data_IF_699155532714
#
_entry.id   IF_699155532714
#
_cell.length_a   1.000
_cell.length_b   1.000
_cell.length_c   1.000
_cell.angle_alpha   90.00
_cell.angle_beta   90.00
_cell.angle_gamma   90.00
#
_symmetry.space_group_name_H-M   'P 1'
#
loop_
_entity.id
_entity.type
_entity.pdbx_description
1 polymer ?
#
# COMPACT_ATOMS: atom_id res chain seq x y z
N UNK A 1 12.64 -4.48 40.32
CA UNK A 1 12.23 -5.12 38.83
C UNK A 1 11.31 -4.25 38.12
N UNK A 2 11.10 -2.83 38.09
CA UNK A 2 10.27 -2.26 37.44
C UNK A 2 10.78 -0.96 36.18
N UNK A 3 11.83 -1.41 35.49
CA UNK A 3 12.59 -0.66 34.49
C UNK A 3 12.16 -1.37 33.67
N UNK A 4 12.26 -2.78 33.49
CA UNK A 4 11.96 -3.48 32.42
C UNK A 4 10.45 -3.03 31.67
N UNK A 5 9.24 -2.86 32.46
CA UNK A 5 8.40 -2.61 32.03
C UNK A 5 7.66 -1.64 31.46
N UNK A 6 8.64 -0.35 31.71
CA UNK A 6 8.03 0.94 30.86
C UNK A 6 9.16 1.01 29.72
N UNK A 7 10.26 0.48 29.82
CA UNK A 7 11.27 0.62 28.86
C UNK A 7 10.32 -0.46 27.28
N UNK A 8 9.81 -1.73 27.55
CA UNK A 8 9.08 -2.57 26.84
C UNK A 8 7.60 -1.81 26.80
N UNK A 9 7.08 -1.32 27.29
CA UNK A 9 5.65 -0.22 26.69
C UNK A 9 6.00 0.91 25.83
N UNK A 10 7.28 1.64 26.25
CA UNK A 10 7.86 2.45 25.76
C UNK A 10 8.39 1.72 23.42
N UNK A 11 9.14 0.68 23.69
CA UNK A 11 9.47 0.40 22.52
C UNK A 11 7.98 -0.44 21.94
N UNK A 12 7.13 -1.14 22.41
CA UNK A 12 6.08 -1.73 21.94
C UNK A 12 5.14 -0.49 21.18
N UNK A 13 4.77 1.20 21.74
CA UNK A 13 4.29 1.78 21.54
C UNK A 13 4.74 2.48 20.17
N UNK A 14 6.06 2.60 20.07
CA UNK A 14 7.14 2.88 18.95
C UNK A 14 6.32 2.04 17.62
N UNK A 15 6.76 0.51 17.92
CA UNK A 15 6.50 -0.51 16.92
C UNK A 15 4.86 0.01 16.33
N UNK A 16 3.77 0.03 17.31
CA UNK A 16 2.54 0.16 16.77
C UNK A 16 2.03 1.75 16.02
N UNK A 17 3.27 2.39 16.35
CA UNK A 17 3.25 3.88 15.67
C UNK A 17 4.15 4.02 14.23
N UNK A 18 4.67 2.94 14.28
CA UNK A 18 5.56 2.68 12.82
C UNK A 18 4.19 1.99 11.74
N UNK A 19 4.09 0.87 12.66
CA UNK A 19 2.66 0.08 11.90
C UNK A 19 1.80 1.11 11.72
N UNK A 20 0.90 2.02 12.21
CA UNK A 20 0.22 3.05 11.81
C UNK A 20 0.15 3.73 10.92
N UNK A 21 1.37 3.72 10.88
CA UNK A 21 1.99 5.32 9.39
C UNK A 21 2.25 4.60 8.47
N UNK A 22 2.61 3.11 8.29
CA UNK A 22 2.99 2.84 7.34
C UNK A 22 1.59 2.41 6.71
N UNK A 23 0.40 1.04 7.09
CA UNK A 23 -1.12 1.59 7.05
C UNK A 23 -1.33 2.73 6.85
N UNK A 24 -1.20 3.84 7.35
CA UNK A 24 -2.23 5.40 6.84
C UNK A 24 -1.68 5.21 5.58
N UNK A 25 0.14 5.03 4.97
CA UNK A 25 0.35 5.30 4.21
C UNK A 25 -0.30 4.12 2.20
N UNK A 26 -0.28 3.23 3.29
CA UNK A 26 -1.14 2.28 2.37
C UNK A 26 -2.80 2.63 1.77
N UNK A 27 -3.57 3.14 3.06
CA UNK A 27 -4.76 3.45 3.32
C UNK A 27 -4.60 4.88 1.72
N UNK A 28 -3.79 5.84 1.53
CA UNK A 28 -3.33 6.82 0.59
C UNK A 28 -3.29 6.39 -0.69
N UNK A 29 -2.73 4.98 -0.88
CA UNK A 29 -2.46 4.48 -1.71
C UNK A 29 -3.59 3.95 -2.40
N UNK A 30 -4.20 3.38 -1.72
CA UNK A 30 -5.50 2.56 -2.06
C UNK A 30 -6.26 3.37 -2.82
N UNK A 31 -6.69 4.79 -1.87
CA UNK A 31 -7.69 5.52 -2.53
C UNK A 31 -7.25 6.05 -3.79
N UNK A 32 -5.77 6.16 -4.14
CA UNK A 32 -5.10 6.75 -5.24
C UNK A 32 -5.16 5.83 -6.56
N UNK A 33 -5.25 4.53 -5.98
CA UNK A 33 -6.01 3.38 -7.19
C UNK A 33 -7.09 3.35 -7.61
N UNK A 34 -8.08 3.71 -6.52
CA UNK A 34 -9.57 3.98 -6.88
C UNK A 34 -9.69 4.92 -7.68
N UNK A 35 -9.15 5.99 -7.45
CA UNK A 35 -9.54 7.13 -8.18
C UNK A 35 -8.54 6.92 -9.89
N UNK A 36 -7.30 6.54 -10.04
CA UNK A 36 -6.84 6.09 -10.94
C UNK A 36 -7.57 5.29 -11.72
N UNK A 37 -8.37 3.88 -11.15
CA UNK A 37 -9.36 3.14 -12.00
C UNK A 37 -10.51 3.90 -12.34
N UNK A 38 -11.42 5.09 -11.53
CA UNK A 38 -12.14 5.76 -11.93
C UNK A 38 -11.64 6.04 -13.41
N UNK A 39 -10.84 7.26 -13.42
CA UNK A 39 -10.19 7.81 -14.48
C UNK A 39 -9.94 7.11 -15.41
N UNK A 40 -9.55 5.32 -15.58
CA UNK A 40 -9.15 4.64 -16.50
C UNK A 40 -10.93 4.42 -17.18
N UNK A 41 -12.00 3.95 -16.12
CA UNK A 41 -13.17 3.73 -16.59
C UNK A 41 -13.45 4.76 -17.43
N UNK A 42 -13.76 5.89 -17.21
CA UNK A 42 -14.27 7.02 -18.18
C UNK A 42 -13.28 7.11 -18.99
N UNK A 43 -12.22 6.71 -19.41
CA UNK A 43 -11.43 7.22 -20.53
C UNK A 43 -12.11 5.62 -21.74
N UNK A 44 -11.79 4.72 -20.85
CA UNK A 44 -12.23 3.37 -21.68
C UNK A 44 -13.95 3.64 -22.17
N UNK A 45 -14.38 4.15 -21.19
CA UNK A 45 -16.13 4.48 -21.74
C UNK A 45 -16.28 4.90 -22.76
N UNK A 46 -15.80 6.60 -22.72
CA UNK A 46 -15.48 7.82 -23.81
C UNK A 46 -15.04 7.10 -24.97
N UNK A 47 -13.89 6.25 -25.48
CA UNK A 47 -13.34 5.92 -26.62
C UNK A 47 -14.32 5.02 -27.14
N UNK A 48 -14.54 3.70 -25.99
CA UNK A 48 -15.92 2.90 -26.55
C UNK A 48 -16.83 3.88 -27.11
N UNK A 49 -17.75 4.34 -26.58
CA UNK A 49 -18.58 5.31 -27.06
C UNK A 49 -18.60 6.04 -28.00
N UNK A 50 -17.47 6.36 -28.02
CA UNK A 50 -17.08 7.13 -29.82
C UNK A 50 -16.58 6.46 -30.61
N UNK A 51 -16.83 5.01 -30.89
CA UNK A 51 -16.21 4.21 -31.94
C UNK A 51 -14.37 4.02 -31.83
N UNK A 52 -14.22 4.57 -30.99
CA UNK A 52 -12.47 4.59 -31.17
C UNK A 52 -11.75 3.17 -29.94
N UNK A 53 -13.17 2.36 -29.80
CA UNK A 53 -12.60 0.98 -29.04
C UNK A 53 -11.17 -0.02 -29.79
N UNK A 54 -11.05 -0.08 -30.63
CA UNK A 54 -9.93 -0.82 -31.38
C UNK A 54 -8.33 -0.20 -31.22
N UNK A 55 -8.53 1.14 -30.42
CA UNK A 55 -7.67 1.82 -30.11
C UNK A 55 -6.61 1.83 -28.69
N UNK A 56 -7.84 1.56 -27.46
CA UNK A 56 -7.75 1.72 -26.09
C UNK A 56 -6.21 1.31 -25.67
N UNK A 57 -5.90 0.30 -25.86
CA UNK A 57 -4.50 -0.32 -25.77
C UNK A 57 -3.67 0.33 -26.15
N UNK A 58 -3.48 1.39 -26.94
CA UNK A 58 -2.78 2.52 -28.05
C UNK A 58 -2.79 3.63 -27.56
N UNK A 59 -3.72 3.72 -26.33
CA UNK A 59 -3.84 5.63 -25.63
C UNK A 59 -2.77 5.24 -24.55
N UNK A 60 -1.84 6.48 -24.71
CA UNK A 60 -1.12 6.91 -24.10
C UNK A 60 -1.15 7.25 -22.74
N UNK A 61 -2.71 7.90 -22.14
CA UNK A 61 -3.16 7.57 -20.94
C UNK A 61 -3.87 7.01 -20.57
N UNK A 62 -3.87 5.55 -21.27
CA UNK A 62 -4.39 4.48 -20.62
C UNK A 62 -3.36 3.62 -20.19
N UNK A 63 -2.28 3.40 -21.04
CA UNK A 63 -1.22 2.86 -20.81
C UNK A 63 -0.43 3.54 -19.05
N UNK A 64 -0.66 5.00 -19.15
CA UNK A 64 0.18 6.22 -17.95
C UNK A 64 -1.15 5.65 -16.39
N UNK A 65 -2.15 5.33 -16.61
CA UNK A 65 -2.97 5.36 -15.77
C UNK A 65 -2.61 3.73 -15.42
N UNK A 66 -2.57 2.74 -16.03
CA UNK A 66 -2.27 1.64 -15.88
C UNK A 66 -0.71 1.21 -15.60
N UNK A 67 -0.29 2.05 -15.55
CA UNK A 67 1.66 1.94 -14.89
C UNK A 67 1.42 2.24 -13.65
N UNK A 68 0.73 3.62 -13.48
CA UNK A 68 0.26 4.53 -11.99
C UNK A 68 -0.19 3.14 -11.11
N UNK A 69 -1.37 2.20 -11.49
CA UNK A 69 -1.73 1.59 -10.68
C UNK A 69 -0.69 0.25 -10.23
N UNK A 70 0.60 -0.18 -11.14
CA UNK A 70 1.16 -1.18 -10.80
C UNK A 70 2.05 -0.61 -9.83
N UNK A 71 2.41 0.77 -10.11
CA UNK A 71 3.46 1.28 -9.11
C UNK A 71 2.97 1.46 -7.83
N UNK A 72 1.68 1.74 -7.78
CA UNK A 72 1.21 2.06 -6.31
C UNK A 72 0.94 0.69 -5.56
N UNK A 73 0.59 -0.48 -6.78
CA UNK A 73 0.31 -1.32 -5.84
C UNK A 73 1.62 -2.60 -5.94
N UNK A 74 2.85 -1.92 -6.38
CA UNK A 74 4.16 -2.31 -5.39
C UNK A 74 4.55 -1.41 -4.81
N UNK A 75 4.11 -0.16 -4.61
CA UNK A 75 4.60 0.20 -2.81
C UNK A 75 3.77 -0.17 -2.15
N UNK A 76 2.54 -0.76 -1.88
CA UNK A 76 1.65 -1.27 -1.21
C UNK A 76 2.22 -2.47 -0.53
N UNK A 77 3.00 -3.31 -1.98
CA UNK A 77 3.67 -4.55 -1.19
C UNK A 77 4.74 -4.37 -0.77
N UNK A 78 5.55 -3.06 -0.67
CA UNK A 78 6.67 -2.78 0.06
C UNK A 78 6.15 -2.39 1.49
N UNK A 79 5.70 -1.80 1.30
CA UNK A 79 4.60 -1.53 3.03
C UNK A 79 4.43 -2.78 3.97
N UNK A 80 3.73 -3.58 3.03
CA UNK A 80 3.34 -5.17 3.45
C UNK A 80 4.25 -5.53 4.35
N UNK A 81 5.69 -5.52 3.64
CA UNK A 81 7.06 -6.25 4.23
C UNK A 81 7.46 -5.64 4.78
N UNK A 82 7.62 -4.42 4.97
CA UNK A 82 7.89 -2.87 6.36
C UNK A 82 7.24 -3.70 7.29
N UNK A 83 5.64 -3.41 7.04
CA UNK A 83 5.21 -4.17 8.36
C UNK A 83 5.60 -5.31 9.15
N UNK A 84 5.53 -6.32 8.45
CA UNK A 84 6.24 -7.66 8.65
C UNK A 84 7.09 -7.44 9.01
N UNK A 85 7.84 -6.99 8.77
CA UNK A 85 9.21 -6.98 8.97
C UNK A 85 9.31 -6.12 10.70
N UNK A 86 8.51 -5.18 10.80
CA UNK A 86 8.62 -4.23 12.21
C UNK A 86 8.17 -5.79 13.08
N UNK A 87 6.82 -6.43 13.07
CA UNK A 87 6.11 -7.83 13.40
C UNK A 87 7.44 -8.53 14.07
N UNK A 88 8.44 -8.63 12.80
CA UNK A 88 8.83 -10.19 13.12
C UNK A 88 10.06 -9.61 14.17
N UNK A 89 10.60 -8.55 14.00
CA UNK A 89 11.63 -8.48 15.13
C UNK A 89 10.93 -7.97 16.49
N UNK A 90 9.92 -8.81 16.81
CA UNK A 90 9.36 -8.88 18.07
C UNK A 90 8.87 -10.08 18.29
N UNK A 91 9.00 -11.30 18.07
CA UNK A 91 8.96 -12.13 18.38
C UNK A 91 10.08 -12.62 20.34
N UNK A 92 9.10 -12.87 20.72
CA UNK A 92 10.00 -13.07 22.32
C UNK A 92 11.05 -13.90 21.83
N UNK A 93 12.41 -13.98 22.70
CA UNK A 93 12.84 -15.22 22.46
C UNK A 93 12.04 -16.26 22.95
N UNK A 94 11.87 -17.23 22.43
CA UNK A 94 10.72 -18.75 22.79
C UNK A 94 11.63 -18.76 24.29
N UNK A 95 10.72 -18.83 25.90
CA UNK A 95 11.98 -19.02 26.62
C UNK A 95 11.91 -20.32 26.79
N UNK A 96 13.52 -20.91 26.63
CA UNK A 96 14.00 -22.29 26.83
C UNK A 96 13.54 -22.90 27.75
N UNK A 97 13.13 -23.94 27.96
CA UNK A 97 12.70 -24.83 29.05
C UNK A 97 14.42 -25.21 29.68
#
# INVERSE_FOLDING_TARGET
MAIDTLSDAKAAAKKYTQIGKAKIGQLSMNKSIDSTYHDLGEEVYDQVSDGAGGNISRSKKVKGQVAKVNELKHAIKNKDKEIKAIKKVSAPPSKTK
#
